data_IF_191805631173
#
_entry.id   IF_191805631173
#
_cell.length_a   1.000
_cell.length_b   1.000
_cell.length_c   1.000
_cell.angle_alpha   90.00
_cell.angle_beta   90.00
_cell.angle_gamma   90.00
#
_symmetry.space_group_name_H-M   'P 1'
#
loop_
_entity.id
_entity.type
_entity.pdbx_description
1 polymer ?
#
# COMPACT_ATOMS: atom_id res chain seq x y z
N UNK A 1 -3.97 -20.50 -0.99
CA UNK A 1 -3.23 -21.16 0.09
C UNK A 1 -2.82 -19.63 0.61
N UNK A 2 -2.17 -19.72 1.82
CA UNK A 2 -2.11 -18.89 3.00
C UNK A 2 -2.88 -18.52 3.93
N UNK A 3 -2.42 -17.39 5.26
CA UNK A 3 -2.83 -17.53 6.35
C UNK A 3 -4.27 -17.38 6.20
N UNK A 4 -5.06 -16.34 5.38
CA UNK A 4 -6.03 -16.28 4.90
C UNK A 4 -7.16 -16.99 4.01
N UNK A 5 -6.28 -18.30 4.42
CA UNK A 5 -7.74 -19.33 3.60
C UNK A 5 -8.71 -20.02 3.91
N UNK A 6 -9.96 -19.56 3.24
CA UNK A 6 -11.50 -20.07 3.79
C UNK A 6 -12.03 -18.48 4.15
N UNK A 7 -11.13 -17.50 3.92
CA UNK A 7 -11.68 -16.21 4.06
C UNK A 7 -12.30 -15.39 2.64
N UNK A 8 -13.77 -15.49 2.42
CA UNK A 8 -14.42 -14.80 1.30
C UNK A 8 -14.55 -13.00 1.53
N UNK A 9 -14.15 -12.37 0.09
CA UNK A 9 -13.97 -10.86 0.56
C UNK A 9 -14.64 -10.22 -0.65
N UNK A 10 -15.81 -9.73 -0.57
CA UNK A 10 -16.39 -8.72 -1.53
C UNK A 10 -15.61 -7.11 -1.90
N UNK A 11 -15.21 -6.60 -2.70
CA UNK A 11 -14.46 -5.82 -3.41
C UNK A 11 -15.54 -5.29 -4.05
N UNK A 12 -16.22 -3.81 -3.85
CA UNK A 12 -16.78 -2.79 -4.99
C UNK A 12 -15.62 -2.32 -5.41
N UNK A 13 -15.41 -2.30 -7.02
CA UNK A 13 -14.28 -1.48 -7.76
C UNK A 13 -14.09 -0.34 -7.61
N UNK A 14 -13.18 0.24 -6.90
CA UNK A 14 -12.76 1.51 -6.34
C UNK A 14 -10.80 1.61 -7.39
N UNK A 15 -10.64 2.73 -6.46
CA UNK A 15 -9.32 3.13 -7.01
C UNK A 15 -8.26 3.58 -5.84
N UNK A 16 -7.03 3.64 -6.13
CA UNK A 16 -5.82 3.44 -5.55
C UNK A 16 -6.04 2.52 -3.87
N UNK A 17 -6.17 3.34 -2.92
CA UNK A 17 -6.51 2.40 -1.47
C UNK A 17 -7.07 1.37 -1.81
N UNK A 18 -8.20 1.32 -2.50
CA UNK A 18 -9.14 -0.44 -2.62
C UNK A 18 -8.52 -1.28 -3.34
N UNK A 19 -8.08 -1.07 -4.50
CA UNK A 19 -7.30 -2.45 -5.19
C UNK A 19 -5.88 -2.39 -4.24
N UNK A 20 -5.31 -1.51 -3.33
CA UNK A 20 -4.06 -2.26 -2.99
C UNK A 20 -4.72 -3.34 -1.65
N UNK A 21 -5.85 -2.80 -1.41
CA UNK A 21 -5.95 -3.88 0.08
C UNK A 21 -6.55 -5.14 -0.67
N UNK A 22 -7.29 -4.93 -1.88
CA UNK A 22 -7.63 -6.43 -2.29
C UNK A 22 -6.72 -7.07 -2.39
N UNK A 23 -5.37 -6.65 -3.40
CA UNK A 23 -4.30 -6.91 -3.22
C UNK A 23 -3.31 -7.64 -2.29
N UNK A 24 -3.47 -6.92 -1.21
CA UNK A 24 -2.40 -7.45 0.15
C UNK A 24 -3.65 -8.53 0.75
N UNK A 25 -5.22 -8.46 0.76
CA UNK A 25 -5.71 -9.83 1.62
C UNK A 25 -6.02 -11.06 0.07
N UNK A 26 -5.74 -10.74 -1.03
CA UNK A 26 -5.79 -11.78 -1.93
C UNK A 26 -4.30 -12.64 -1.89
N UNK A 27 -3.51 -11.75 -1.94
CA UNK A 27 -1.86 -12.84 -1.77
C UNK A 27 -1.71 -13.48 -0.39
N UNK A 28 -2.31 -12.74 0.46
CA UNK A 28 -2.63 -13.99 2.02
C UNK A 28 -3.31 -15.03 1.66
N UNK A 29 -4.24 -15.16 0.70
CA UNK A 29 -4.76 -16.52 0.56
C UNK A 29 -6.56 -16.43 0.54
N UNK A 30 -6.85 -14.95 0.45
CA UNK A 30 -8.28 -14.79 0.83
C UNK A 30 -9.16 -15.17 -0.54
N UNK A 31 -9.97 -15.42 -0.69
CA UNK A 31 -11.05 -15.26 -2.06
C UNK A 31 -11.53 -14.01 -1.97
N UNK A 32 -10.94 -13.04 -2.81
CA UNK A 32 -11.23 -11.79 -3.02
C UNK A 32 -12.20 -11.47 -4.68
N UNK A 33 -13.52 -11.49 -4.66
CA UNK A 33 -14.41 -11.25 -5.60
C UNK A 33 -14.45 -9.42 -5.93
N UNK A 34 -13.77 -9.33 -6.63
CA UNK A 34 -13.82 -7.67 -7.28
C UNK A 34 -15.42 -7.77 -8.09
N UNK A 35 -15.68 -6.89 -7.70
CA UNK A 35 -17.42 -6.14 -8.69
C UNK A 35 -16.64 -5.09 -9.77
N UNK A 36 -16.81 -5.87 -10.72
CA UNK A 36 -16.75 -4.33 -11.57
C UNK A 36 -18.13 -3.83 -12.30
N UNK A 37 -17.74 -2.58 -12.78
CA UNK A 37 -19.36 -2.37 -13.48
C UNK A 37 -19.13 -2.97 -14.83
N UNK A 38 -20.38 -3.09 -15.22
CA UNK A 38 -20.20 -3.42 -17.15
C UNK A 38 -19.45 -2.04 -18.08
N UNK A 39 -19.11 -3.08 -18.87
CA UNK A 39 -18.15 -1.93 -19.84
C UNK A 39 -16.75 -1.20 -19.33
N UNK A 40 -16.64 -1.89 -17.87
CA UNK A 40 -15.01 -1.42 -17.01
C UNK A 40 -14.08 -2.19 -18.14
N UNK A 41 -12.73 -0.70 -17.95
CA UNK A 41 -11.47 -1.43 -18.73
C UNK A 41 -10.95 -2.18 -18.00
N UNK A 42 -9.57 -3.20 -18.10
CA UNK A 42 -8.88 -3.31 -17.82
C UNK A 42 -7.77 -2.26 -18.01
N UNK A 43 -6.77 -2.06 -17.02
CA UNK A 43 -5.24 -1.21 -16.95
C UNK A 43 -4.35 -2.25 -17.01
N UNK A 44 -4.56 -2.76 -18.64
CA UNK A 44 -3.65 -3.87 -18.71
C UNK A 44 -2.81 -4.91 -18.19
N UNK A 45 -1.71 -5.19 -17.55
CA UNK A 45 -1.24 -6.02 -16.38
C UNK A 45 -1.41 -5.60 -15.41
N UNK A 46 -2.55 -4.90 -14.53
CA UNK A 46 -2.31 -3.94 -13.23
C UNK A 46 -2.07 -5.43 -12.39
N UNK A 47 -0.91 -4.85 -11.57
CA UNK A 47 -0.09 -5.45 -10.66
C UNK A 47 -1.83 -5.61 -9.01
N UNK A 48 -2.02 -4.37 -9.02
CA UNK A 48 -2.79 -4.31 -7.79
C UNK A 48 -4.40 -5.32 -7.94
N UNK A 49 -4.37 -5.88 -8.99
CA UNK A 49 -5.74 -6.74 -9.23
C UNK A 49 -5.15 -8.36 -9.95
N UNK A 50 -4.09 -8.74 -9.06
CA UNK A 50 -3.93 -9.91 -9.44
C UNK A 50 -4.33 -10.74 -8.34
N UNK A 51 -4.87 -11.65 -8.44
CA UNK A 51 -5.20 -12.97 -7.50
C UNK A 51 -6.22 -12.73 -7.35
N UNK A 52 -7.08 -12.00 -7.73
CA UNK A 52 -9.07 -12.00 -7.40
C UNK A 52 -9.96 -11.99 -9.28
N UNK A 53 -11.08 -13.15 -7.98
CA UNK A 53 -12.00 -13.00 -9.45
C UNK A 53 -12.58 -12.01 -9.43
N UNK A 54 -13.37 -11.98 -10.52
CA UNK A 54 -14.32 -10.70 -11.23
C UNK A 54 -15.44 -10.81 -11.86
N UNK A 55 -16.05 -10.39 -11.50
CA UNK A 55 -17.81 -10.25 -11.65
C UNK A 55 -18.45 -8.97 -12.13
N UNK A 56 -18.76 -9.17 -13.23
CA UNK A 56 -19.53 -7.70 -13.72
C UNK A 56 -20.51 -7.26 -13.65
N UNK A 57 -21.02 -6.27 -12.62
CA UNK A 57 -22.58 -6.10 -12.07
C UNK A 57 -22.99 -4.72 -12.13
N UNK A 58 -24.16 -4.48 -12.94
CA UNK A 58 -24.80 -3.15 -13.05
C UNK A 58 -25.67 -2.59 -11.50
N UNK A 59 -24.68 -2.20 -10.32
CA UNK A 59 -25.45 -2.07 -9.15
C UNK A 59 -26.21 -1.07 -9.26
N UNK A 60 -26.63 -0.60 -10.20
CA UNK A 60 -27.93 0.64 -10.07
C UNK A 60 -29.34 -0.46 -10.72
N UNK A 61 -29.50 -1.58 -11.22
CA UNK A 61 -30.16 -2.26 -11.34
C UNK A 61 -30.55 -3.46 -10.18
N UNK A 62 -32.15 -3.53 -10.18
CA UNK A 62 -32.35 -4.52 -8.74
C UNK A 62 -31.97 -5.37 -8.79
N UNK A 63 -31.45 -6.33 -9.87
CA UNK A 63 -30.88 -7.29 -10.21
C UNK A 63 -29.89 -7.22 -9.85
N UNK A 64 -28.74 -6.82 -10.25
CA UNK A 64 -27.50 -5.95 -9.48
C UNK A 64 -27.09 -6.25 -8.12
N UNK A 65 -28.22 -5.16 -7.58
CA UNK A 65 -28.00 -4.92 -6.10
C UNK A 65 -27.95 -6.44 -5.59
N UNK A 66 -29.57 -7.30 -6.05
CA UNK A 66 -29.69 -8.63 -5.00
C UNK A 66 -28.31 -9.52 -5.30
N UNK A 67 -28.09 -9.28 -6.69
CA UNK A 67 -26.34 -10.23 -6.48
C UNK A 67 -25.25 -9.67 -6.09
N UNK A 68 -25.39 -9.06 -5.64
CA UNK A 68 -24.24 -8.33 -4.30
C UNK A 68 -24.58 -8.43 -2.96
N UNK A 69 -25.57 -8.32 -2.40
CA UNK A 69 -26.73 -8.67 -1.69
C UNK A 69 -26.54 -10.17 -1.01
N UNK A 70 -26.70 -11.13 -2.30
CA UNK A 70 -26.71 -12.21 -2.42
C UNK A 70 -25.07 -12.86 -1.82
N UNK A 71 -24.09 -12.04 -2.34
CA UNK A 71 -22.67 -12.82 -2.35
C UNK A 71 -22.46 -12.28 -0.93
N UNK A 72 -22.94 -11.32 -0.13
CA UNK A 72 -22.75 -10.53 1.20
C UNK A 72 -23.19 -11.59 2.00
N UNK A 73 -24.41 -12.79 1.81
CA UNK A 73 -24.45 -13.89 2.85
C UNK A 73 -23.98 -14.76 3.01
N UNK A 74 -22.74 -14.95 2.13
CA UNK A 74 -21.62 -16.08 2.87
C UNK A 74 -19.94 -15.29 2.90
N UNK A 75 -20.18 -13.97 2.37
CA UNK A 75 -18.61 -13.37 2.80
C UNK A 75 -18.49 -12.94 4.49
N UNK A 76 -17.04 -13.18 4.60
CA UNK A 76 -16.24 -12.32 6.06
C UNK A 76 -16.81 -10.96 5.44
N UNK A 77 -16.47 -10.38 4.74
CA UNK A 77 -16.35 -8.51 4.74
C UNK A 77 -16.71 -8.32 3.14
N UNK A 78 -17.02 -7.26 3.15
CA UNK A 78 -17.50 -6.18 1.80
C UNK A 78 -16.38 -4.74 1.95
N UNK A 79 -15.82 -4.53 0.95
CA UNK A 79 -15.27 -2.75 1.01
C UNK A 79 -15.63 -2.29 -0.22
N UNK A 80 -15.48 -0.74 0.08
CA UNK A 80 -15.92 -0.19 -0.83
C UNK A 80 -15.16 1.26 -1.08
N UNK A 81 -14.71 2.13 -2.11
CA UNK A 81 -14.07 3.31 -2.11
C UNK A 81 -14.95 4.27 -2.64
N UNK A 82 -15.76 4.32 -2.37
CA UNK A 82 -17.11 5.21 -2.89
C UNK A 82 -17.23 6.56 -1.68
N UNK A 83 -17.96 8.12 -2.46
CA UNK A 83 -18.26 8.89 -1.40
C UNK A 83 -19.41 8.39 -0.52
N UNK A 84 -18.96 8.74 1.18
CA UNK A 84 -20.14 8.58 2.22
C UNK A 84 -21.76 8.66 1.59
N UNK A 85 -22.49 8.06 1.66
CA UNK A 85 -24.09 8.34 1.03
C UNK A 85 -24.44 7.22 -0.10
N UNK A 86 -23.35 6.99 -1.20
CA UNK A 86 -23.45 6.45 -2.50
C UNK A 86 -24.07 5.28 -2.39
N UNK A 87 -23.31 3.77 -1.47
CA UNK A 87 -23.73 2.42 -0.99
C UNK A 87 -25.21 2.38 -0.36
N UNK A 88 -25.05 3.63 0.30
CA UNK A 88 -26.81 3.92 0.92
C UNK A 88 -27.58 3.42 -0.19
N UNK A 89 -27.83 4.90 -0.89
CA UNK A 89 -28.22 5.21 -2.37
C UNK A 89 -28.66 3.89 -3.38
N UNK A 90 -27.10 3.13 -3.56
CA UNK A 90 -27.25 1.57 -4.01
C UNK A 90 -28.20 0.67 -3.56
N UNK A 91 -28.66 0.49 -2.15
CA UNK A 91 -29.08 -0.74 -1.73
C UNK A 91 -28.24 -1.16 -0.94
N UNK A 92 -26.98 -1.25 -0.88
CA UNK A 92 -25.34 -1.46 -0.73
C UNK A 92 -24.56 -1.39 0.72
N UNK A 93 -25.17 -0.47 1.50
CA UNK A 93 -24.77 0.47 2.47
C UNK A 93 -24.53 -0.65 3.57
N UNK A 94 -24.00 -0.87 4.57
CA UNK A 94 -23.78 -1.52 6.04
C UNK A 94 -24.77 -2.42 6.19
N UNK A 95 -25.89 -1.43 6.69
CA UNK A 95 -27.26 -2.16 7.12
C UNK A 95 -27.96 -2.79 6.42
N UNK A 96 -27.86 -2.29 4.93
CA UNK A 96 -28.46 -3.56 4.04
C UNK A 96 -28.07 -4.85 3.88
N UNK A 97 -26.15 -5.22 3.64
CA UNK A 97 -25.49 -5.96 3.55
C UNK A 97 -25.35 -6.50 5.07
N UNK A 98 -25.58 -5.84 5.87
CA UNK A 98 -25.33 -6.74 7.34
C UNK A 98 -26.83 -7.38 8.04
N UNK A 99 -27.75 -6.46 6.82
CA UNK A 99 -29.44 -7.91 7.08
C UNK A 99 -29.47 -8.58 6.66
N UNK A 100 -28.34 -9.12 6.05
CA UNK A 100 -27.93 -10.77 5.00
C UNK A 100 -26.99 -11.60 5.72
N UNK A 101 -25.88 -10.68 6.22
CA UNK A 101 -24.99 -11.41 6.76
C UNK A 101 -24.66 -10.82 8.30
N UNK A 102 -25.73 -11.19 9.72
CA UNK A 102 -25.06 -10.06 10.75
C UNK A 102 -23.16 -10.50 11.20
N UNK A 103 -22.62 -11.16 10.36
CA UNK A 103 -21.53 -11.67 10.73
C UNK A 103 -20.36 -10.86 9.81
N UNK A 104 -21.02 -9.88 8.55
CA UNK A 104 -20.65 -9.16 7.92
C UNK A 104 -19.57 -8.13 8.48
N UNK A 105 -18.12 -8.12 7.75
CA UNK A 105 -17.29 -6.75 8.25
C UNK A 105 -17.51 -5.91 7.19
N UNK A 106 -17.88 -4.84 7.40
CA UNK A 106 -18.18 -3.58 6.04
C UNK A 106 -16.98 -2.54 6.47
N UNK A 107 -15.91 -2.56 5.29
CA UNK A 107 -14.92 -1.99 5.02
C UNK A 107 -15.57 -0.82 3.82
N UNK A 108 -15.32 0.60 4.59
CA UNK A 108 -15.01 2.07 4.09
C UNK A 108 -14.11 2.84 3.50
N UNK A 109 -13.34 2.41 2.59
CA UNK A 109 -12.37 3.36 2.15
C UNK A 109 -12.38 4.80 1.59
N UNK A 110 -12.00 5.75 2.61
CA UNK A 110 -12.10 7.51 1.93
C UNK A 110 -11.01 8.04 2.31
N UNK A 111 -11.27 9.12 1.82
CA UNK A 111 -10.21 10.55 2.02
C UNK A 111 -10.30 10.95 3.38
N UNK A 112 -11.33 11.16 3.74
CA UNK A 112 -11.29 12.57 4.74
C UNK A 112 -12.03 11.77 5.82
N UNK A 113 -12.70 10.52 5.76
CA UNK A 113 -13.73 9.78 6.49
C UNK A 113 -15.09 9.46 6.09
N UNK A 114 -16.26 9.27 6.99
CA UNK A 114 -17.46 8.92 6.76
C UNK A 114 -18.11 10.00 7.36
N UNK A 115 -17.56 11.43 8.23
CA UNK A 115 -17.82 12.69 8.74
C UNK A 115 -16.86 13.44 8.61
N UNK A 116 -17.28 14.35 9.30
CA UNK A 116 -16.05 15.47 9.26
C UNK A 116 -16.62 16.70 8.28
N UNK A 117 -16.32 17.84 8.64
CA UNK A 117 -16.66 18.73 7.55
C UNK A 117 -16.20 18.69 5.69
N UNK A 118 -15.01 18.23 5.59
CA UNK A 118 -14.73 17.40 4.30
C UNK A 118 -15.01 16.19 4.43
N UNK A 119 -16.05 15.49 4.22
CA UNK A 119 -16.61 14.31 4.06
C UNK A 119 -16.52 13.71 2.62
N UNK A 120 -17.73 15.19 2.30
CA UNK A 120 -18.54 15.10 1.28
C UNK A 120 -17.34 15.83 0.03
N UNK A 121 -15.93 16.12 0.28
CA UNK A 121 -14.91 17.12 -0.43
C UNK A 121 -14.47 15.89 -1.35
N UNK A 122 -14.03 16.58 -2.66
CA UNK A 122 -13.15 15.85 -3.78
C UNK A 122 -11.71 15.89 -2.79
N UNK A 123 -10.88 14.92 -3.06
CA UNK A 123 -9.35 14.39 -2.60
C UNK A 123 -8.39 13.50 -3.76
N UNK A 124 -7.67 13.70 -3.23
CA UNK A 124 -6.35 12.45 -3.88
C UNK A 124 -5.40 12.52 -2.81
N UNK A 125 -4.45 11.23 -3.10
CA UNK A 125 -3.51 11.35 -1.90
C UNK A 125 -2.59 12.15 -1.15
N UNK A 126 -2.16 13.49 -2.47
CA UNK A 126 -1.61 14.73 -1.96
C UNK A 126 -2.49 15.39 -0.55
N UNK A 127 -3.85 15.25 -1.55
CA UNK A 127 -4.50 16.20 -0.05
C UNK A 127 -4.68 15.79 1.08
N UNK A 128 -5.02 14.37 1.01
CA UNK A 128 -4.99 13.48 2.18
C UNK A 128 -3.82 13.63 3.23
N UNK A 129 -2.63 13.44 2.89
CA UNK A 129 -1.46 13.95 3.71
C UNK A 129 -0.82 15.21 3.97
N UNK A 130 -1.60 16.22 2.89
CA UNK A 130 -1.60 17.78 3.08
C UNK A 130 -1.70 17.73 4.75
N UNK A 131 -3.01 17.40 5.19
CA UNK A 131 -3.20 17.73 6.72
C UNK A 131 -2.88 16.86 7.58
N UNK A 132 -1.59 16.17 7.55
CA UNK A 132 -1.24 15.28 8.31
C UNK A 132 0.33 15.63 8.99
N UNK A 133 0.64 16.85 8.27
CA UNK A 133 2.11 16.85 9.21
C UNK A 133 2.98 15.90 8.24
N UNK A 134 2.35 15.31 7.31
CA UNK A 134 3.82 13.96 6.15
C UNK A 134 3.92 14.83 5.01
N UNK A 135 3.16 15.16 4.33
CA UNK A 135 3.95 15.98 3.04
C UNK A 135 4.62 17.28 3.36
N UNK A 136 4.41 18.11 4.43
CA UNK A 136 5.22 18.91 5.06
C UNK A 136 6.34 19.02 5.04
N UNK A 137 7.02 17.69 5.56
CA UNK A 137 7.86 17.31 6.16
C UNK A 137 9.00 16.31 5.17
N UNK A 138 8.29 16.17 3.63
CA UNK A 138 9.11 15.73 2.81
C UNK A 138 9.95 16.78 1.78
N UNK A 139 10.71 16.16 1.46
CA UNK A 139 11.45 16.88 0.59
C UNK A 139 12.40 17.86 0.99
N UNK A 140 13.17 18.44 -0.11
CA UNK A 140 14.78 18.92 -0.15
C UNK A 140 14.43 20.39 0.74
N UNK A 141 15.39 21.05 1.68
CA UNK A 141 15.64 22.06 2.77
C UNK A 141 15.03 22.95 1.83
N UNK A 142 15.13 23.40 0.48
CA UNK A 142 14.69 24.79 -0.10
C UNK A 142 13.87 24.44 -1.14
N UNK A 143 12.86 25.20 -1.08
CA UNK A 143 11.58 24.94 -2.24
C UNK A 143 10.35 24.20 -1.68
N UNK A 144 9.88 23.12 -2.93
CA UNK A 144 8.18 22.93 -2.30
C UNK A 144 8.65 21.84 -1.68
N UNK A 145 7.12 21.26 -0.85
CA UNK A 145 7.39 19.76 -0.25
C UNK A 145 7.17 18.52 -1.74
N UNK A 146 7.01 17.90 -1.46
CA UNK A 146 7.58 16.70 -2.73
C UNK A 146 6.64 15.20 -2.54
N UNK A 147 5.42 15.52 -3.32
CA UNK A 147 4.59 14.13 -2.85
C UNK A 147 5.47 12.75 -2.64
N UNK A 148 5.17 12.06 -2.06
CA UNK A 148 6.24 10.97 -2.11
C UNK A 148 5.33 9.37 -2.85
N UNK A 149 5.14 9.93 -3.98
CA UNK A 149 4.31 9.13 -5.21
C UNK A 149 2.31 9.43 -4.23
N UNK A 150 2.40 7.94 -4.53
CA UNK A 150 0.71 7.38 -3.21
C UNK A 150 1.60 6.75 -2.53
N UNK A 151 2.24 6.35 -1.77
CA UNK A 151 2.89 5.82 -0.66
C UNK A 151 2.10 6.06 0.90
N UNK A 152 1.99 6.71 1.30
CA UNK A 152 1.62 7.49 2.41
C UNK A 152 0.29 7.54 2.39
N UNK A 153 -0.33 7.99 1.73
CA UNK A 153 -1.99 8.20 1.63
C UNK A 153 -2.69 6.78 1.28
N UNK A 154 -2.94 6.79 -0.13
CA UNK A 154 -3.57 5.86 -0.70
C UNK A 154 -3.16 4.28 0.35
N UNK A 155 -1.67 4.09 -0.10
CA UNK A 155 -1.07 2.49 0.53
C UNK A 155 -1.40 1.95 1.64
N UNK A 156 -0.51 3.00 2.39
CA UNK A 156 0.57 3.32 3.92
C UNK A 156 -0.93 3.62 4.88
N UNK A 157 -1.26 4.70 4.49
CA UNK A 157 -2.62 5.28 5.39
C UNK A 157 -4.33 4.79 5.24
N UNK A 158 -4.06 4.24 3.84
CA UNK A 158 -5.04 3.69 2.94
C UNK A 158 -5.93 2.24 3.35
N UNK A 159 -5.01 2.11 2.55
CA UNK A 159 -5.32 0.43 1.68
C UNK A 159 -4.84 -0.47 2.87
N UNK A 160 -3.64 -0.25 3.41
CA UNK A 160 -3.17 -1.18 4.43
C UNK A 160 -3.86 -1.17 5.92
N UNK A 161 -3.94 0.01 6.08
CA UNK A 161 -5.09 0.61 7.19
C UNK A 161 -6.65 -0.58 7.07
N UNK A 162 -7.10 -0.74 6.04
CA UNK A 162 -8.41 -1.15 5.83
C UNK A 162 -7.62 -2.40 5.76
N UNK A 163 -7.02 -3.16 5.34
CA UNK A 163 -6.83 -4.35 5.73
C UNK A 163 -6.62 -4.85 6.86
N UNK A 164 -6.04 -4.00 7.86
CA UNK A 164 -5.58 -4.58 9.29
C UNK A 164 -6.60 -4.08 9.61
N UNK A 165 -7.93 -3.65 9.61
CA UNK A 165 -8.99 -2.93 9.65
C UNK A 165 -9.57 -4.14 9.52
N UNK A 166 -10.14 -5.12 8.42
CA UNK A 166 -11.26 -5.28 8.15
C UNK A 166 -10.53 -6.98 8.98
N UNK A 167 -9.00 -7.61 8.72
CA UNK A 167 -8.70 -8.75 9.26
C UNK A 167 -9.19 -8.79 10.82
N UNK A 168 -8.54 -7.42 11.66
CA UNK A 168 -9.22 -7.13 12.97
C UNK A 168 -10.72 -7.28 13.09
N UNK A 169 -11.42 -6.62 12.13
CA UNK A 169 -13.18 -7.58 12.01
C UNK A 169 -13.85 -8.02 12.05
N UNK A 170 -12.86 -9.33 11.10
CA UNK A 170 -13.12 -10.73 10.94
C UNK A 170 -12.85 -11.60 11.96
N UNK A 171 -11.38 -11.02 12.66
CA UNK A 171 -11.23 -11.63 14.22
C UNK A 171 -12.25 -11.39 15.00
N UNK A 172 -12.62 -10.76 15.43
CA UNK A 172 -13.54 -9.96 16.11
C UNK A 172 -14.89 -10.43 15.93
N UNK A 173 -15.68 -10.56 14.95
CA UNK A 173 -16.86 -11.33 14.62
C UNK A 173 -16.75 -12.87 14.69
N UNK A 174 -15.41 -13.58 14.19
CA UNK A 174 -15.30 -14.88 14.70
C UNK A 174 -15.58 -15.33 16.04
N UNK A 175 -15.16 -14.62 16.50
CA UNK A 175 -15.64 -15.12 17.95
C UNK A 175 -17.10 -14.58 18.73
N UNK A 176 -17.24 -13.00 18.16
CA UNK A 176 -18.57 -12.07 18.60
C UNK A 176 -19.87 -13.12 17.77
N UNK A 177 -19.55 -13.38 16.75
CA UNK A 177 -20.50 -13.65 16.01
C UNK A 177 -20.97 -12.54 15.22
N UNK A 178 -21.13 -11.15 15.83
CA UNK A 178 -21.40 -9.87 14.89
C UNK A 178 -20.47 -9.07 14.15
N UNK A 179 -20.29 -9.11 12.96
CA UNK A 179 -19.64 -7.82 12.52
C UNK A 179 -20.07 -6.67 12.22
N UNK A 180 -18.93 -5.60 12.07
CA UNK A 180 -19.01 -4.42 12.27
C UNK A 180 -18.44 -3.34 10.90
N UNK A 181 -18.64 -2.00 11.58
CA UNK A 181 -18.15 -1.11 10.15
C UNK A 181 -16.60 -0.59 10.47
N UNK A 182 -15.86 -0.99 9.62
CA UNK A 182 -14.31 -0.48 9.84
C UNK A 182 -14.58 0.83 8.61
N UNK A 183 -14.49 2.19 9.37
CA UNK A 183 -14.26 3.01 8.95
C UNK A 183 -12.73 3.56 8.70
N UNK A 184 -11.97 3.36 7.74
CA UNK A 184 -10.71 3.84 7.17
C UNK A 184 -10.69 4.96 6.10
N UNK A 185 -10.39 6.01 7.17
CA UNK A 185 -9.99 7.00 6.50
C UNK A 185 -8.58 7.51 6.29
N UNK A 186 -8.00 7.56 5.17
CA UNK A 186 -6.63 8.01 4.63
C UNK A 186 -5.82 8.94 5.16
N UNK A 187 -6.91 9.99 5.72
CA UNK A 187 -6.05 11.12 6.40
C UNK A 187 -6.18 10.63 7.79
N UNK A 188 -6.45 10.07 8.26
CA UNK A 188 -6.15 9.62 9.82
C UNK A 188 -5.04 8.56 9.78
N UNK A 189 -4.80 7.81 8.73
CA UNK A 189 -4.20 6.46 8.59
C UNK A 189 -2.37 7.41 8.52
N UNK A 190 -2.60 8.08 7.07
CA UNK A 190 -1.45 8.60 7.09
C UNK A 190 -0.97 9.90 8.54
N UNK A 191 -2.21 10.27 9.32
CA UNK A 191 -1.67 10.47 10.23
C UNK A 191 -1.17 10.16 11.40
N UNK A 192 -1.20 8.58 11.38
CA UNK A 192 -0.80 7.56 12.22
C UNK A 192 0.35 7.04 11.99
N UNK A 193 0.71 7.03 10.90
CA UNK A 193 1.94 7.18 10.26
C UNK A 193 3.27 7.86 10.44
N UNK A 194 2.62 9.31 10.80
CA UNK A 194 3.32 10.63 11.62
C UNK A 194 3.45 10.38 13.26
N UNK A 195 3.23 9.48 14.01
CA UNK A 195 3.36 9.50 15.49
C UNK A 195 4.74 9.70 16.35
N UNK A 196 5.36 9.03 15.25
CA UNK A 196 7.04 9.24 16.13
C UNK A 196 7.52 10.43 16.16
N UNK A 197 6.84 11.00 15.02
CA UNK A 197 7.24 12.81 14.66
C UNK A 197 6.42 13.66 15.78
N UNK A 198 5.29 13.05 15.85
CA UNK A 198 4.65 13.83 17.02
C UNK A 198 4.97 13.42 18.36
N UNK A 199 5.81 12.05 18.79
CA UNK A 199 6.34 12.46 19.95
C UNK A 199 8.17 13.16 20.10
N UNK A 200 8.72 13.12 18.68
CA UNK A 200 9.80 14.09 18.77
C UNK A 200 9.35 15.99 18.98
N UNK A 201 8.48 16.15 18.13
CA UNK A 201 7.85 17.48 18.32
C UNK A 201 7.33 17.62 19.46
N UNK A 202 6.60 16.63 20.21
CA UNK A 202 6.41 17.08 22.07
C UNK A 202 7.39 17.35 22.80
N UNK A 203 8.56 16.30 22.79
CA UNK A 203 9.98 16.63 23.42
C UNK A 203 10.97 17.77 22.67
N UNK A 204 10.28 18.91 21.94
CA UNK A 204 11.14 19.45 21.68
C UNK A 204 12.60 19.22 20.80
N UNK A 205 12.27 17.79 20.04
CA UNK A 205 13.38 17.49 19.59
C UNK A 205 13.32 17.57 18.06
N UNK A 206 12.24 18.11 17.61
CA UNK A 206 11.67 18.01 15.99
C UNK A 206 11.60 19.44 15.82
N UNK A 207 12.55 19.65 14.78
CA UNK A 207 12.65 20.77 14.04
C UNK A 207 11.48 20.66 12.61
N UNK A 208 10.63 22.03 12.59
CA UNK A 208 9.50 21.79 11.79
C UNK A 208 10.28 21.95 9.98
N UNK A 209 10.94 22.65 10.12
CA UNK A 209 11.87 23.32 8.72
C UNK A 209 12.40 21.83 8.22
N UNK A 210 12.04 21.35 6.70
CA UNK A 210 12.72 20.41 6.43
C UNK A 210 14.24 19.97 6.21
N UNK A 211 14.04 18.75 6.30
CA UNK A 211 15.63 18.08 5.70
C UNK A 211 17.00 19.29 7.32
N UNK A 212 16.26 19.01 8.43
CA UNK A 212 16.91 19.70 9.19
C UNK A 212 16.63 18.78 10.54
N UNK A 213 16.65 17.19 10.08
CA UNK A 213 16.34 16.28 11.17
C UNK A 213 17.04 14.98 10.88
N UNK A 214 17.24 14.37 12.07
CA UNK A 214 17.73 13.01 11.75
C UNK A 214 17.25 12.20 10.29
N UNK A 215 15.74 11.74 10.38
CA UNK A 215 15.53 11.13 9.61
C UNK A 215 15.01 11.87 7.86
N UNK A 216 14.93 13.25 7.69
CA UNK A 216 14.30 13.84 6.66
C UNK A 216 15.47 14.50 5.79
N UNK A 217 16.48 13.99 5.79
CA UNK A 217 17.83 14.38 5.39
C UNK A 217 18.87 15.95 5.73
N UNK A 218 18.18 15.83 6.81
CA UNK A 218 19.23 17.17 7.47
C UNK A 218 20.72 16.39 7.87
N UNK A 219 21.03 15.35 7.87
CA UNK A 219 21.78 14.13 8.70
C UNK A 219 23.15 13.68 7.74
N UNK A 220 24.17 14.40 7.76
CA UNK A 220 24.93 13.60 7.21
C UNK A 220 25.03 12.25 6.56
N UNK A 221 24.73 11.30 7.73
CA UNK A 221 24.80 10.06 7.69
C UNK A 221 23.79 9.13 7.32
N UNK A 222 22.61 10.06 6.87
CA UNK A 222 21.09 9.41 7.29
C UNK A 222 20.29 10.27 5.41
N UNK A 223 20.39 9.84 4.47
CA UNK A 223 20.38 10.44 3.11
C UNK A 223 20.68 9.93 1.84
N UNK A 224 20.83 10.14 0.64
CA UNK A 224 21.48 9.45 -0.53
C UNK A 224 22.34 10.77 -1.11
N UNK A 225 23.25 9.79 -1.85
CA UNK A 225 24.37 10.82 -2.43
C UNK A 225 24.54 10.63 -3.69
N UNK A 226 24.87 11.22 -4.78
CA UNK A 226 25.13 11.22 -6.19
C UNK A 226 27.09 10.45 -6.32
N UNK A 227 27.11 9.46 -6.96
CA UNK A 227 28.40 8.56 -7.38
C UNK A 227 28.90 9.48 -8.90
N UNK A 228 30.37 8.80 -9.02
CA UNK A 228 30.99 9.61 -10.02
C UNK A 228 29.99 8.97 -11.28
N UNK A 229 29.66 8.03 -11.40
CA UNK A 229 28.37 7.87 -12.99
C UNK A 229 27.17 8.40 -13.01
N UNK A 230 26.89 9.00 -11.92
CA UNK A 230 25.34 10.29 -11.64
C UNK A 230 24.26 9.30 -11.16
N UNK A 231 24.83 8.19 -10.57
CA UNK A 231 23.70 7.47 -9.83
C UNK A 231 23.82 7.47 -8.70
N UNK A 232 22.87 6.91 -7.63
CA UNK A 232 22.78 7.04 -6.19
C UNK A 232 23.28 5.89 -5.12
N UNK A 233 23.52 6.24 -4.19
CA UNK A 233 23.64 5.44 -2.89
C UNK A 233 22.76 5.90 -2.01
N UNK A 234 22.52 5.61 -0.66
CA UNK A 234 21.50 5.56 0.68
C UNK A 234 22.67 5.04 1.59
N UNK A 235 22.83 6.01 2.61
CA UNK A 235 23.11 5.60 3.92
C UNK A 235 22.14 5.89 4.86
N UNK A 236 22.65 5.37 6.39
CA UNK A 236 21.76 4.83 7.01
C UNK A 236 22.37 4.96 8.49
N UNK A 237 23.71 5.59 8.79
CA UNK A 237 25.00 5.15 9.49
C UNK A 237 24.40 5.60 11.30
N UNK A 238 23.43 5.96 11.53
CA UNK A 238 22.84 6.55 13.03
C UNK A 238 24.03 6.01 13.98
N UNK A 239 24.37 4.72 14.34
CA UNK A 239 24.82 4.06 16.12
C UNK A 239 26.18 4.46 15.26
N UNK A 240 27.05 5.55 16.46
CA UNK A 240 28.58 6.06 16.59
C UNK A 240 29.04 4.51 15.71
N UNK A 241 29.22 3.45 15.84
CA UNK A 241 29.78 2.55 15.39
C UNK A 241 29.51 2.07 13.98
N UNK A 242 28.40 2.20 13.41
CA UNK A 242 27.69 1.92 12.39
C UNK A 242 28.96 3.27 11.52
N UNK A 243 28.65 4.28 12.14
CA UNK A 243 29.20 5.70 11.75
C UNK A 243 30.59 5.76 11.29
N UNK A 244 31.53 5.03 12.35
CA UNK A 244 32.78 4.82 12.61
C UNK A 244 33.23 4.16 11.38
N UNK A 245 32.70 3.09 10.91
CA UNK A 245 32.84 2.09 10.09
C UNK A 245 32.64 2.99 8.28
N UNK A 246 31.62 3.58 8.35
CA UNK A 246 31.25 4.62 6.98
C UNK A 246 32.55 5.13 6.86
N UNK A 247 33.16 5.95 7.89
CA UNK A 247 34.27 6.39 8.00
C UNK A 247 35.95 6.31 7.22
N UNK A 248 35.41 4.99 8.25
CA UNK A 248 36.60 4.31 7.77
C UNK A 248 36.82 3.46 6.30
N UNK A 249 35.54 2.65 6.00
CA UNK A 249 35.26 2.56 4.64
C UNK A 249 35.06 3.59 3.44
N UNK A 250 34.90 4.79 4.23
CA UNK A 250 35.22 5.74 2.74
C UNK A 250 36.81 6.46 2.48
N UNK A 251 37.25 6.07 3.69
CA UNK A 251 38.38 6.39 3.07
C UNK A 251 38.80 7.90 4.29
N UNK A 252 37.92 7.81 4.95
CA UNK A 252 37.83 9.79 5.63
C UNK A 252 38.43 9.81 6.79
N UNK A 253 39.07 10.71 7.36
CA UNK A 253 39.59 10.96 8.33
C UNK A 253 38.57 11.05 9.96
N UNK A 254 39.12 10.12 10.87
CA UNK A 254 38.52 9.99 11.86
C UNK A 254 38.18 11.48 12.79
N UNK A 255 39.14 12.17 12.95
CA UNK A 255 39.26 13.66 13.57
C UNK A 255 38.89 14.23 13.34
N UNK A 256 38.58 14.64 12.01
CA UNK A 256 37.46 15.25 11.31
C UNK A 256 36.27 15.37 11.15
N UNK A 257 35.67 13.89 11.42
CA UNK A 257 33.93 13.32 11.69
C UNK A 257 33.93 13.50 12.66
N UNK A 258 34.66 13.56 14.05
CA UNK A 258 34.55 13.01 15.17
C UNK A 258 33.26 13.43 15.78
N UNK A 259 32.83 14.22 15.46
CA UNK A 259 31.85 15.30 16.00
C UNK A 259 30.21 15.24 15.44
N UNK A 260 30.04 13.98 15.19
CA UNK A 260 28.59 13.18 14.50
C UNK A 260 27.12 13.65 14.85
N UNK A 261 26.98 13.83 16.02
CA UNK A 261 25.65 14.45 16.38
C UNK A 261 25.85 15.62 16.61
N UNK A 262 26.74 17.04 15.79
CA UNK A 262 26.99 17.89 16.36
C UNK A 262 26.11 18.62 15.17
N UNK A 263 25.05 19.23 14.85
CA UNK A 263 24.13 19.28 13.74
C UNK A 263 24.41 20.91 13.17
N UNK A 264 25.22 21.80 14.00
CA UNK A 264 26.47 22.89 13.19
C UNK A 264 27.10 22.32 12.65
N UNK A 265 27.77 20.91 12.53
CA UNK A 265 28.49 20.81 11.19
C UNK A 265 28.25 19.95 9.88
N UNK A 266 26.73 19.35 10.49
CA UNK A 266 26.13 18.21 9.37
C UNK A 266 26.05 18.96 7.98
N UNK A 267 25.97 20.61 7.46
CA UNK A 267 26.53 20.67 5.79
C UNK A 267 27.69 20.58 5.87
N UNK A 268 29.16 20.65 6.49
CA UNK A 268 30.28 20.83 6.41
C UNK A 268 30.75 19.34 6.06
N UNK A 269 30.01 18.63 6.99
CA UNK A 269 30.25 17.06 6.70
C UNK A 269 28.93 16.20 5.31
N UNK A 270 28.56 16.41 5.28
CA UNK A 270 27.45 16.50 4.15
C UNK A 270 28.29 17.12 2.60
N UNK A 271 28.75 18.09 2.45
CA UNK A 271 29.85 18.66 1.30
C UNK A 271 31.16 17.30 1.39
N UNK A 272 31.56 17.26 2.57
CA UNK A 272 32.85 16.18 2.00
C UNK A 272 32.30 15.10 2.05
N UNK A 273 31.37 14.18 2.49
CA UNK A 273 30.82 13.38 2.50
C UNK A 273 30.72 13.15 0.60
N UNK A 274 29.53 13.81 0.57
CA UNK A 274 29.58 14.46 -1.55
C UNK A 274 30.39 14.28 -2.08
N UNK A 275 31.40 15.20 -1.87
CA UNK A 275 33.05 14.91 -2.44
C UNK A 275 33.60 13.92 -2.46
N UNK A 276 33.54 12.98 -1.39
CA UNK A 276 34.05 11.98 -1.81
C UNK A 276 32.86 10.95 -2.73
N UNK A 277 31.95 10.35 -2.44
CA UNK A 277 30.92 9.54 -3.51
C UNK A 277 31.00 9.81 -4.82
N UNK A 278 31.44 10.90 -4.48
CA UNK A 278 31.84 11.46 -6.36
C UNK A 278 33.25 10.79 -6.98
N UNK A 279 33.98 10.27 -6.27
CA UNK A 279 35.20 9.34 -6.96
C UNK A 279 35.34 8.19 -6.93
N UNK A 280 33.99 7.66 -7.00
CA UNK A 280 34.13 6.35 -7.50
C UNK A 280 32.19 6.36 -8.03
N UNK A 281 32.36 4.99 -8.92
CA UNK A 281 30.81 4.37 -9.40
C UNK A 281 30.39 3.79 -8.11
N UNK A 282 28.78 3.90 -8.28
CA UNK A 282 27.69 3.21 -7.17
C UNK A 282 28.29 1.79 -7.06
N UNK A 283 29.03 1.04 -8.16
CA UNK A 283 29.33 -0.73 -8.16
C UNK A 283 30.59 -0.48 -7.18
N UNK A 284 31.35 0.49 -7.88
CA UNK A 284 32.75 0.26 -6.62
C UNK A 284 32.10 1.07 -5.48
N UNK A 285 31.57 1.70 -4.89
CA UNK A 285 30.96 2.11 -3.64
C UNK A 285 30.15 0.51 -2.99
N UNK A 286 29.52 -0.18 -3.59
CA UNK A 286 28.56 -1.12 -3.42
C UNK A 286 29.55 -1.82 -3.00
N UNK A 287 30.69 -2.57 -3.90
CA UNK A 287 32.06 -3.23 -3.59
C UNK A 287 32.61 -3.13 -2.33
N UNK A 288 32.79 -2.16 -1.49
CA UNK A 288 33.39 -1.34 -0.76
C UNK A 288 32.42 -1.40 0.46
N UNK A 289 31.06 -1.19 0.44
CA UNK A 289 30.09 -1.57 1.79
C UNK A 289 28.89 -1.83 1.93
N UNK A 290 28.92 -2.79 0.72
CA UNK A 290 27.38 -3.49 0.69
C UNK A 290 27.34 -4.92 1.72
N UNK A 291 26.40 -4.96 2.58
CA UNK A 291 26.82 -6.32 3.19
C UNK A 291 27.59 -5.90 4.49
N UNK A 292 27.95 -4.84 4.97
CA UNK A 292 28.88 -3.81 5.82
C UNK A 292 27.70 -3.44 7.14
N UNK A 293 28.00 -2.88 8.09
CA UNK A 293 27.23 -2.49 9.09
C UNK A 293 27.09 -1.15 8.68
N UNK A 294 27.76 -0.78 7.56
CA UNK A 294 27.50 0.83 7.43
C UNK A 294 26.03 1.43 7.06
N UNK A 295 25.28 0.39 7.04
CA UNK A 295 23.78 0.94 6.68
C UNK A 295 23.72 1.28 5.09
N UNK A 296 24.33 0.69 4.01
CA UNK A 296 24.47 1.39 2.58
C UNK A 296 23.56 0.59 2.03
N UNK A 297 23.07 0.93 0.46
CA UNK A 297 22.63 0.52 -0.11
C UNK A 297 22.86 1.28 -1.50
N UNK A 298 22.66 0.18 -2.50
CA UNK A 298 22.42 1.31 -3.97
C UNK A 298 21.05 1.33 -4.34
N UNK A 299 20.68 2.37 -4.79
CA UNK A 299 19.44 3.29 -4.99
C UNK A 299 19.64 3.26 -6.30
N UNK A 300 18.31 1.70 -6.48
CA UNK A 300 18.21 1.19 -7.78
C UNK A 300 16.79 1.72 -8.37
N UNK A 301 16.75 1.61 -9.82
CA UNK A 301 15.23 1.82 -10.53
C UNK A 301 14.10 0.59 -10.24
N UNK A 302 13.61 0.82 -10.98
CA UNK A 302 12.14 -0.50 -11.22
C UNK A 302 12.70 -1.31 -12.23
N UNK A 303 13.44 -1.31 -13.11
CA UNK A 303 14.27 -2.21 -13.83
C UNK A 303 15.11 -2.66 -13.25
N UNK A 304 16.24 -2.51 -12.37
CA UNK A 304 17.27 -2.97 -12.02
C UNK A 304 16.87 -4.07 -10.56
N UNK A 305 16.01 -3.75 -9.57
CA UNK A 305 15.47 -4.03 -8.51
C UNK A 305 15.58 -5.81 -8.39
N UNK A 306 14.77 -6.35 -9.51
CA UNK A 306 14.76 -7.49 -9.67
C UNK A 306 16.55 -8.33 -9.67
N UNK A 307 17.46 -7.62 -10.09
CA UNK A 307 18.78 -8.28 -10.35
C UNK A 307 19.41 -8.09 -9.42
N UNK A 308 19.20 -7.39 -8.32
CA UNK A 308 19.73 -7.12 -7.40
C UNK A 308 19.87 -8.75 -6.44
N UNK A 309 21.24 -9.06 -5.92
CA UNK A 309 21.64 -10.43 -4.98
C UNK A 309 20.96 -10.51 -4.18
N UNK A 310 20.81 -9.78 -3.45
CA UNK A 310 19.56 -9.38 -2.31
C UNK A 310 18.37 -9.78 -2.66
N UNK A 311 18.02 -9.28 -3.68
CA UNK A 311 16.38 -9.44 -4.18
C UNK A 311 16.06 -10.86 -4.68
N UNK A 312 17.11 -11.41 -5.60
CA UNK A 312 17.16 -12.27 -6.37
C UNK A 312 16.95 -13.77 -5.16
N UNK A 313 18.00 -13.72 -4.14
CA UNK A 313 17.94 -14.82 -2.96
C UNK A 313 17.11 -14.58 -2.50
N UNK A 314 16.26 -13.56 -2.11
CA UNK A 314 14.84 -13.68 -1.52
C UNK A 314 13.82 -13.70 -2.21
N UNK A 315 13.56 -14.04 -3.95
CA UNK A 315 12.79 -13.83 -4.58
C UNK A 315 11.66 -12.33 -4.19
N UNK A 316 12.07 -11.28 -3.74
CA UNK A 316 11.38 -10.16 -3.86
C UNK A 316 10.81 -10.07 -4.91
N UNK A 317 11.25 -9.96 -5.57
CA UNK A 317 10.28 -10.14 -7.07
C UNK A 317 9.84 -11.14 -7.71
N UNK A 318 8.94 -11.34 -8.30
CA UNK A 318 9.16 -12.55 -9.24
C UNK A 318 9.00 -11.86 -10.93
N UNK A 319 8.30 -13.08 -11.71
CA UNK A 319 7.83 -12.74 -13.09
C UNK A 319 6.79 -13.77 -12.81
N UNK A 320 5.34 -13.02 -13.24
CA UNK A 320 4.27 -13.28 -13.40
C UNK A 320 3.54 -12.89 -14.71
N UNK A 321 2.96 -13.67 -15.48
CA UNK A 321 2.67 -13.60 -17.08
C UNK A 321 3.20 -12.47 -17.62
N UNK A 322 4.87 -12.44 -17.68
CA UNK A 322 5.96 -11.56 -18.35
C UNK A 322 5.72 -10.23 -17.34
N UNK A 323 5.44 -10.17 -16.16
CA UNK A 323 5.48 -8.73 -15.84
C UNK A 323 6.72 -9.04 -14.39
N UNK A 324 7.62 -8.50 -13.74
CA UNK A 324 8.40 -8.49 -12.94
C UNK A 324 7.87 -7.87 -12.04
N UNK A 325 7.35 -8.07 -11.07
CA UNK A 325 6.66 -7.44 -9.78
C UNK A 325 6.72 -7.95 -8.13
N UNK A 326 6.68 -7.05 -7.10
CA UNK A 326 7.10 -7.40 -5.92
C UNK A 326 5.78 -8.97 -5.45
N UNK A 327 6.71 -9.89 -4.98
CA UNK A 327 6.33 -11.41 -4.41
C UNK A 327 5.41 -10.49 -2.84
N UNK A 328 4.31 -11.44 -2.88
CA UNK A 328 3.16 -11.40 -1.60
C UNK A 328 4.31 -11.04 -0.35
N UNK A 329 3.94 -10.21 0.82
CA UNK A 329 4.51 -9.55 1.71
C UNK A 329 3.33 -9.63 2.78
N UNK A 330 3.94 -9.62 4.38
CA UNK A 330 4.75 -10.66 4.65
C UNK A 330 5.04 -12.19 4.11
N UNK A 331 5.94 -12.62 4.98
CA UNK A 331 6.03 -14.13 4.97
C UNK A 331 6.02 -14.47 5.62
N UNK A 332 5.43 -15.66 5.88
CA UNK A 332 4.66 -17.04 6.94
C UNK A 332 5.94 -17.93 7.05
N UNK A 333 5.88 -18.46 8.03
CA UNK A 333 6.96 -19.85 8.49
C UNK A 333 5.80 -20.85 8.16
N UNK A 334 4.86 -20.53 8.15
CA UNK A 334 3.52 -22.17 8.18
C UNK A 334 3.19 -22.49 6.99
N UNK A 335 2.64 -20.79 6.70
CA UNK A 335 1.35 -20.43 5.55
C UNK A 335 1.78 -19.76 4.60
N UNK A 336 3.04 -20.31 3.50
CA UNK A 336 3.56 -19.62 2.60
C UNK A 336 2.43 -19.06 1.93
N UNK A 337 3.06 -18.12 0.98
CA UNK A 337 2.07 -17.28 0.08
C UNK A 337 2.76 -17.28 -1.09
N UNK A 338 1.59 -17.39 -2.35
CA UNK A 338 2.33 -17.73 -3.48
C UNK A 338 1.39 -16.93 -4.63
N UNK A 339 1.97 -16.52 -5.65
CA UNK A 339 1.21 -15.32 -6.50
C UNK A 339 0.72 -16.69 -7.27
N UNK A 340 -0.83 -16.56 -7.58
CA UNK A 340 -2.14 -17.51 -8.31
C UNK A 340 -2.12 -17.21 -9.53
N UNK A 341 -2.47 -16.02 -9.95
CA UNK A 341 -2.45 -15.43 -11.21
C UNK A 341 -2.59 -13.74 -11.67
N UNK A 342 -2.60 -13.43 -12.66
CA UNK A 342 -2.84 -11.83 -12.83
C UNK A 342 -3.79 -11.21 -12.86
N UNK A 343 -4.09 -10.21 -13.19
CA UNK A 343 -5.26 -9.43 -13.14
C UNK A 343 -5.90 -9.98 -14.07
N UNK A 344 -7.44 -10.54 -14.23
CA UNK A 344 -8.63 -10.68 -14.98
C UNK A 344 -9.30 -9.16 -15.66
N UNK A 345 -10.00 -9.90 -16.50
CA UNK A 345 -10.83 -8.78 -17.33
C UNK A 345 -11.69 -8.82 -16.62
N UNK A 346 -12.80 -7.69 -16.46
CA UNK A 346 -13.75 -7.74 -15.76
C UNK A 346 -14.98 -8.70 -16.00
N UNK A 347 -15.83 -9.05 -15.42
CA UNK A 347 -16.46 -10.55 -16.06
C UNK A 347 -16.14 -11.58 -16.53
N UNK A 348 -14.35 -12.26 -16.25
CA UNK A 348 -13.99 -13.22 -16.58
C UNK A 348 -15.04 -14.21 -15.35
N UNK A 349 -15.17 -13.97 -14.52
CA UNK A 349 -15.69 -15.09 -13.84
C UNK A 349 -17.03 -15.03 -13.46
N UNK A 350 -17.99 -14.19 -13.92
CA UNK A 350 -19.18 -14.09 -13.56
C UNK A 350 -19.79 -15.19 -13.60
N UNK A 351 -20.06 -16.17 -14.54
CA UNK A 351 -20.96 -17.62 -14.46
C UNK A 351 -20.88 -17.95 -13.50
N UNK A 352 -19.47 -18.17 -13.11
CA UNK A 352 -18.87 -19.05 -12.19
C UNK A 352 -19.51 -18.41 -11.05
N UNK A 353 -18.60 -17.24 -10.25
CA UNK A 353 -18.94 -16.93 -8.99
C UNK A 353 -20.60 -16.58 -8.92
N UNK A 354 -22.01 -16.86 -9.88
CA UNK A 354 -23.16 -16.87 -9.51
C UNK A 354 -23.78 -18.19 -9.01
N UNK A 355 -22.85 -19.44 -9.86
CA UNK A 355 -23.12 -20.82 -9.64
C UNK A 355 -22.47 -20.85 -8.49
N UNK A 356 -21.78 -20.90 -7.70
CA UNK A 356 -21.05 -20.59 -6.39
C UNK A 356 -21.89 -19.97 -4.87
N UNK A 357 -22.58 -19.05 -6.05
CA UNK A 357 -23.46 -18.29 -5.07
C UNK A 357 -24.84 -18.50 -4.84
N UNK A 358 -25.07 -20.05 -5.71
CA UNK A 358 -26.21 -20.65 -5.69
C UNK A 358 -27.05 -20.27 -6.60
N UNK A 359 -27.20 -19.37 -7.74
CA UNK A 359 -27.51 -19.12 -8.57
C UNK A 359 -27.85 -20.44 -9.31
N UNK A 360 -29.27 -20.96 -9.83
CA UNK A 360 -29.06 -21.33 -11.06
C UNK A 360 -29.46 -20.95 -11.97
N UNK A 361 -28.82 -21.94 -13.42
CA UNK A 361 -28.88 -21.94 -14.80
C UNK A 361 -29.56 -20.94 -15.58
N UNK A 362 -31.02 -20.65 -15.23
CA UNK A 362 -32.10 -20.12 -15.58
C UNK A 362 -32.22 -18.33 -15.41
N UNK A 363 -31.67 -18.31 -13.52
CA UNK A 363 -31.51 -16.84 -13.04
C UNK A 363 -30.27 -16.50 -13.47
N UNK A 364 -29.51 -17.05 -13.68
CA UNK A 364 -27.66 -16.84 -14.45
C UNK A 364 -28.02 -16.32 -15.89
N UNK A 365 -28.84 -16.94 -16.44
CA UNK A 365 -29.43 -16.71 -18.01
C UNK A 365 -30.39 -15.60 -18.08
N UNK A 366 -31.16 -15.07 -17.12
CA UNK A 366 -32.16 -13.57 -16.70
C UNK A 366 -31.55 -12.10 -16.36
N UNK A 367 -30.31 -12.68 -15.70
CA UNK A 367 -29.09 -11.67 -14.99
C UNK A 367 -28.64 -11.34 -16.38
N UNK A 368 -27.92 -12.41 -17.28
CA UNK A 368 -27.14 -11.51 -18.52
C UNK A 368 -27.93 -11.11 -19.36
N UNK A 369 -29.38 -11.77 -19.59
CA UNK A 369 -30.30 -11.01 -20.76
C UNK A 369 -30.66 -10.15 -20.33
N UNK A 370 -31.48 -9.64 -18.68
CA UNK A 370 -31.60 -8.02 -18.16
C UNK A 370 -30.32 -7.12 -18.64
N UNK A 371 -29.20 -7.73 -18.73
CA UNK A 371 -28.09 -6.51 -18.42
C UNK A 371 -27.78 -6.70 -16.80
N UNK A 372 -28.29 -6.99 -15.97
CA UNK A 372 -28.03 -6.81 -14.70
C UNK A 372 -26.19 -7.43 -14.36
N UNK A 373 -26.02 -8.32 -14.88
CA UNK A 373 -24.41 -9.09 -15.16
C UNK A 373 -23.79 -9.17 -16.30
N UNK A 374 -22.62 -9.04 -16.33
CA UNK A 374 -22.19 -9.30 -17.88
C UNK A 374 -21.00 -10.16 -17.91
N UNK A 375 -21.02 -10.99 -18.77
CA UNK A 375 -19.23 -11.69 -18.35
C UNK A 375 -18.54 -10.73 -19.42
N UNK A 376 -17.26 -11.08 -19.29
CA UNK A 376 -16.02 -10.64 -19.82
C UNK A 376 -16.00 -10.51 -21.66
N UNK A 377 -16.11 -10.03 -22.61
CA UNK A 377 -15.65 -9.96 -23.80
C UNK A 377 -14.13 -10.90 -23.77
#
# INVERSE_FOLDING_TARGET
MGPLTGIKIIELAGIGPGPFCGMMLSDMGAEVIRIDRPGGRMRGQDVLARGRKTISVDLKSEGGRDVVLKLCESADAIFEGFRPGVTERLGLGPEACQSRNKRLVYGRMTGWGQDGPMAQAAGHDINYIALTGALHAIGPKEGKPVPPLNLVGDFGGGGMLLAFGLVCGILEASRSGEGQVVDAAMVDGAAALMAMFFTMNAGGMFKTSRASNMLDGGAHFYGTYETKDGEHIALGSIEPQFYALLVEKAGLDAEDFSAQMDQSRWPEFQEKLTACFLTKTRSEWQQIMEGTDVCFAPVLSIEEVADHPHNKARGTFQNLEGVVQPAPAPRFSRTPVALTHGSRSPGSDTELVLQEAGFDEASIAGLLESGAVATGE
#
